data_IF_556220001933
#
_entry.id   IF_556220001933
#
_cell.length_a   1.000
_cell.length_b   1.000
_cell.length_c   1.000
_cell.angle_alpha   90.00
_cell.angle_beta   90.00
_cell.angle_gamma   90.00
#
_symmetry.space_group_name_H-M   'P 1'
#
loop_
_entity.id
_entity.type
_entity.pdbx_description
1 polymer ?
#
# COMPACT_ATOMS: atom_id res chain seq x y z
N UNK A 1 -9.85 -13.51 8.68
CA UNK A 1 -9.01 -13.46 9.49
C UNK A 1 -8.73 -11.89 9.37
N UNK A 2 -7.93 -11.25 8.68
CA UNK A 2 -7.67 -9.71 9.03
C UNK A 2 -9.21 -9.30 8.69
N UNK A 3 -9.85 -9.58 7.91
CA UNK A 3 -11.10 -8.80 6.99
C UNK A 3 -12.32 -8.81 7.60
N UNK A 4 -12.15 -8.89 8.78
CA UNK A 4 -13.44 -9.16 9.58
C UNK A 4 -13.27 -8.14 11.17
N UNK A 5 -11.97 -7.53 11.13
CA UNK A 5 -11.24 -6.57 12.46
C UNK A 5 -11.50 -5.51 11.78
N UNK A 6 -11.87 -4.54 10.61
CA UNK A 6 -11.84 -3.53 10.04
C UNK A 6 -12.22 -3.33 9.08
N UNK A 7 -13.62 -3.38 8.45
CA UNK A 7 -14.32 -3.07 7.09
C UNK A 7 -13.33 -2.68 5.88
N UNK A 8 -12.54 -1.56 6.15
CA UNK A 8 -11.48 -0.79 5.34
C UNK A 8 -10.80 -1.64 5.16
N UNK A 9 -9.99 -3.19 5.71
CA UNK A 9 -9.16 -4.27 5.50
C UNK A 9 -9.49 -4.83 3.98
N UNK A 10 -11.01 -5.25 4.00
CA UNK A 10 -11.91 -5.54 3.24
C UNK A 10 -11.39 -5.25 1.77
N UNK A 11 -12.17 -3.63 1.79
CA UNK A 11 -11.83 -2.30 0.74
C UNK A 11 -10.33 -2.72 0.19
N UNK A 12 -9.76 -2.18 1.06
CA UNK A 12 -8.16 -1.99 0.44
C UNK A 12 -7.42 -3.58 -0.11
N UNK A 13 -8.16 -4.97 0.65
CA UNK A 13 -7.90 -5.93 -0.33
C UNK A 13 -8.38 -6.35 -1.64
N UNK A 14 -9.55 -5.94 -1.64
CA UNK A 14 -10.15 -5.75 -3.07
C UNK A 14 -9.50 -5.20 -4.04
N UNK A 15 -9.30 -3.95 -3.23
CA UNK A 15 -8.36 -2.76 -4.59
C UNK A 15 -7.32 -3.72 -5.03
N UNK A 16 -6.16 -4.26 -4.02
CA UNK A 16 -5.00 -4.84 -4.31
C UNK A 16 -5.19 -5.79 -4.89
N UNK A 17 -6.36 -6.51 -4.72
CA UNK A 17 -6.44 -7.75 -5.55
C UNK A 17 -6.61 -7.65 -7.11
N UNK A 18 -7.52 -6.61 -7.34
CA UNK A 18 -7.76 -6.20 -8.45
C UNK A 18 -6.74 -5.47 -9.20
N UNK A 19 -5.64 -4.74 -8.39
CA UNK A 19 -4.88 -4.19 -9.05
C UNK A 19 -3.14 -5.70 -9.44
N UNK A 20 -3.50 -6.89 -8.30
CA UNK A 20 -2.51 -7.87 -8.95
C UNK A 20 -2.94 -8.72 -9.97
N UNK A 21 -4.49 -9.32 -10.32
CA UNK A 21 -5.28 -9.38 -11.18
C UNK A 21 -4.43 -9.02 -12.63
N UNK A 22 -4.73 -7.97 -12.31
CA UNK A 22 -4.28 -7.07 -13.94
C UNK A 22 -2.77 -7.31 -14.53
N UNK A 23 -1.96 -7.40 -13.57
CA UNK A 23 -0.56 -8.07 -13.08
C UNK A 23 -0.67 -9.85 -13.40
N UNK A 24 -1.65 -10.20 -13.41
CA UNK A 24 -1.40 -11.88 -13.43
C UNK A 24 -0.65 -12.64 -12.41
N UNK A 25 -1.07 -11.85 -11.10
CA UNK A 25 -0.05 -12.44 -9.93
C UNK A 25 -0.89 -12.70 -8.27
N UNK A 26 -2.39 -13.40 -9.07
CA UNK A 26 -2.96 -13.82 -8.02
C UNK A 26 -3.50 -15.31 -7.63
N UNK A 27 -3.67 -16.34 -6.78
CA UNK A 27 -4.63 -17.40 -6.56
C UNK A 27 -4.22 -17.83 -5.00
N UNK A 28 -5.34 -17.91 -3.76
CA UNK A 28 -5.40 -18.86 -2.87
C UNK A 28 -6.42 -18.46 -1.81
N UNK A 29 -7.61 -19.24 -1.64
CA UNK A 29 -8.82 -19.16 -1.14
C UNK A 29 -9.62 -19.51 -0.30
N UNK A 30 -9.33 -19.26 1.29
CA UNK A 30 -10.51 -18.90 2.42
C UNK A 30 -10.46 -19.88 3.20
N UNK A 31 -10.64 -19.60 4.36
CA UNK A 31 -11.01 -20.52 5.95
C UNK A 31 -11.80 -19.61 6.79
N UNK A 32 -12.75 -19.86 7.46
CA UNK A 32 -13.05 -19.01 8.61
C UNK A 32 -12.85 -19.14 10.08
N UNK A 33 -13.10 -18.90 10.78
CA UNK A 33 -12.70 -18.50 12.20
C UNK A 33 -13.76 -18.78 13.62
N UNK A 34 -13.00 -19.17 14.44
CA UNK A 34 -13.52 -19.66 16.31
C UNK A 34 -13.47 -18.75 16.77
N UNK A 35 -14.40 -18.78 17.72
CA UNK A 35 -14.13 -17.50 19.04
C UNK A 35 -13.06 -16.92 19.78
N UNK A 36 -12.26 -18.02 19.99
CA UNK A 36 -10.64 -17.85 20.27
C UNK A 36 -10.05 -16.61 20.00
N UNK A 37 -10.02 -16.82 18.39
CA UNK A 37 -9.16 -15.70 17.61
C UNK A 37 -9.57 -14.00 17.66
N UNK A 38 -10.96 -14.09 18.44
CA UNK A 38 -11.54 -12.89 18.25
C UNK A 38 -10.57 -11.72 19.72
N UNK A 39 -10.46 -12.94 21.01
CA UNK A 39 -9.83 -12.89 22.57
C UNK A 39 -8.23 -12.73 21.87
N UNK A 40 -7.56 -13.29 21.16
CA UNK A 40 -6.59 -13.09 20.96
C UNK A 40 -5.99 -11.36 19.85
N UNK A 41 -7.31 -10.87 19.05
CA UNK A 41 -7.08 -9.87 18.36
C UNK A 41 -7.22 -8.75 19.23
N UNK A 42 -8.11 -8.68 20.28
CA UNK A 42 -7.81 -7.27 21.06
C UNK A 42 -6.34 -7.47 22.03
N UNK A 43 -5.85 -8.38 22.13
CA UNK A 43 -4.47 -8.35 23.01
C UNK A 43 -3.09 -7.92 22.06
N UNK A 44 -3.15 -8.28 21.18
CA UNK A 44 -2.49 -8.37 20.14
C UNK A 44 -2.25 -6.96 19.14
N UNK A 45 -3.50 -5.93 19.05
CA UNK A 45 -3.02 -5.24 18.49
C UNK A 45 -3.84 -3.72 19.13
N UNK A 46 -3.13 -3.80 20.17
CA UNK A 46 -3.05 -2.71 20.88
C UNK A 46 -3.49 -1.22 20.61
N UNK A 47 -3.30 -0.71 19.43
CA UNK A 47 -3.97 0.31 18.34
C UNK A 47 -4.91 0.39 17.62
N UNK A 48 -5.40 -0.83 17.67
CA UNK A 48 -6.94 -0.88 16.94
C UNK A 48 -7.56 0.23 17.25
N UNK A 49 -8.56 0.61 16.33
CA UNK A 49 -9.45 1.73 16.44
C UNK A 49 -8.70 3.16 16.42
N UNK A 50 -7.12 3.35 16.92
CA UNK A 50 -6.85 4.95 16.96
C UNK A 50 -6.71 5.45 15.18
N UNK A 51 -5.85 4.39 14.28
CA UNK A 51 -6.45 5.08 13.11
C UNK A 51 -7.77 5.22 12.47
N UNK A 52 -8.03 6.83 12.01
CA UNK A 52 -9.12 7.25 11.84
C UNK A 52 -8.86 7.65 10.18
N UNK A 53 -8.02 7.35 9.63
CA UNK A 53 -7.73 7.86 8.48
C UNK A 53 -9.41 6.96 7.36
N UNK A 54 -9.49 7.34 5.94
CA UNK A 54 -10.60 6.91 5.28
C UNK A 54 -9.95 5.74 3.87
N UNK A 55 -10.33 5.10 3.86
CA UNK A 55 -10.04 3.67 2.65
C UNK A 55 -9.13 4.24 1.87
N UNK A 56 -9.75 5.47 1.04
CA UNK A 56 -8.84 6.18 0.20
C UNK A 56 -7.54 6.72 0.71
N UNK A 57 -7.46 7.44 1.92
CA UNK A 57 -5.96 8.00 2.26
C UNK A 57 -5.17 6.66 2.67
N UNK A 58 -6.02 5.89 3.75
CA UNK A 58 -4.98 4.52 3.69
C UNK A 58 -4.60 4.15 2.37
N UNK A 59 -5.28 3.56 1.24
CA UNK A 59 -5.16 3.39 -0.18
C UNK A 59 -3.58 4.31 -0.81
N UNK A 60 -3.40 5.68 -0.24
CA UNK A 60 -2.66 6.77 -0.99
C UNK A 60 -1.52 6.04 -0.25
N UNK A 61 -1.53 6.31 1.26
CA UNK A 61 -0.45 5.67 1.77
C UNK A 61 0.36 4.64 1.96
N UNK A 62 -0.80 3.50 1.83
CA UNK A 62 -0.28 2.27 1.26
C UNK A 62 0.93 2.39 -0.03
N UNK A 63 0.28 2.87 -1.24
CA UNK A 63 1.02 3.31 -2.36
C UNK A 63 1.81 3.86 -2.45
N UNK A 64 2.15 5.17 -1.36
CA UNK A 64 3.28 6.03 -1.32
C UNK A 64 4.45 5.19 -0.26
N UNK A 65 4.03 4.55 0.34
CA UNK A 65 4.55 3.51 1.11
C UNK A 65 5.82 2.85 0.69
N UNK A 66 5.07 1.75 -0.67
CA UNK A 66 5.41 0.87 -1.48
C UNK A 66 6.51 1.57 -2.68
N UNK A 67 6.18 2.63 -2.94
CA UNK A 67 6.74 3.14 -3.95
C UNK A 67 7.95 4.39 -3.64
N UNK A 68 7.78 4.96 -2.50
CA UNK A 68 8.48 5.90 -2.08
C UNK A 68 9.76 5.33 -0.85
N UNK A 69 9.17 5.00 0.05
CA UNK A 69 9.81 4.62 1.28
C UNK A 69 10.13 3.20 1.61
N UNK A 70 9.94 2.37 1.19
CA UNK A 70 10.11 0.67 1.17
C UNK A 70 11.39 0.71 0.37
N UNK A 71 12.80 0.16 0.80
CA UNK A 71 13.79 0.63 0.23
C UNK A 71 13.71 -1.20 0.04
N UNK A 72 13.20 -1.79 -1.02
CA UNK A 72 13.27 -3.38 -1.52
C UNK A 72 14.56 -4.04 -1.27
N UNK A 73 15.68 -3.35 -1.73
CA UNK A 73 17.07 -3.68 -1.39
C UNK A 73 17.72 -4.23 -0.21
N UNK A 74 16.83 -3.46 0.42
CA UNK A 74 17.57 -3.97 2.15
C UNK A 74 16.90 -4.55 2.70
N UNK A 75 15.28 -4.38 2.29
CA UNK A 75 14.37 -5.12 3.17
C UNK A 75 13.07 -6.16 2.51
N UNK A 76 12.39 -6.90 3.05
CA UNK A 76 11.37 -7.95 2.77
C UNK A 76 10.06 -7.88 3.53
N UNK A 77 9.02 -7.82 2.74
CA UNK A 77 7.60 -7.39 2.94
C UNK A 77 7.35 -8.77 4.70
N UNK A 78 7.20 -8.57 5.24
CA UNK A 78 6.36 -9.67 6.17
C UNK A 78 5.12 -9.14 7.04
N UNK A 79 4.32 -9.88 7.63
CA UNK A 79 2.98 -9.29 8.31
C UNK A 79 2.90 -10.22 9.63
N UNK A 80 4.31 -10.49 9.76
CA UNK A 80 4.40 -10.90 11.24
C UNK A 80 5.14 -9.60 12.48
N UNK A 81 5.65 -8.88 11.94
CA UNK A 81 6.00 -7.57 12.75
C UNK A 81 5.79 -6.49 12.25
N UNK A 82 6.01 -5.05 12.55
CA UNK A 82 6.03 -3.88 12.46
C UNK A 82 6.73 -3.25 11.54
N UNK A 83 8.14 -3.51 12.17
CA UNK A 83 8.95 -3.18 11.16
C UNK A 83 9.34 -4.01 10.06
N UNK A 84 9.72 -3.60 9.04
CA UNK A 84 10.41 -4.35 7.79
C UNK A 84 11.65 -5.53 7.75
N UNK A 85 11.93 -6.52 7.30
CA UNK A 85 12.48 -7.56 7.53
C UNK A 85 13.77 -7.93 6.90
N UNK A 86 15.07 -7.14 7.41
CA UNK A 86 16.36 -7.02 6.83
C UNK A 86 16.02 -8.34 5.65
N UNK A 87 16.85 -8.39 4.91
CA UNK A 87 17.06 -9.55 3.95
C UNK A 87 18.66 -9.93 4.84
N UNK A 88 19.31 -9.13 5.18
CA UNK A 88 20.44 -10.53 5.98
C UNK A 88 20.05 -10.79 7.06
N UNK A 89 18.77 -10.89 7.32
CA UNK A 89 18.59 -11.76 8.38
C UNK A 89 17.98 -13.43 7.70
N UNK A 90 17.17 -13.12 6.56
CA UNK A 90 16.97 -13.95 5.56
C UNK A 90 17.90 -15.06 5.12
N UNK A 91 19.19 -14.22 4.68
CA UNK A 91 20.33 -14.24 3.86
C UNK A 91 19.43 -14.42 2.31
N UNK A 92 18.06 -13.19 1.33
CA UNK A 92 17.24 -13.42 0.63
C UNK A 92 17.99 -12.39 -0.41
N UNK A 93 19.09 -12.47 -0.82
CA UNK A 93 19.84 -11.59 -1.87
C UNK A 93 19.49 -11.22 -3.04
N UNK A 94 18.50 -11.92 -3.70
CA UNK A 94 17.75 -11.55 -5.00
C UNK A 94 17.34 -10.02 -5.16
N UNK A 95 17.42 -9.36 -6.41
CA UNK A 95 17.24 -7.98 -6.84
C UNK A 95 15.95 -7.46 -6.86
N UNK A 96 14.91 -8.56 -6.60
CA UNK A 96 13.33 -8.73 -6.81
C UNK A 96 12.47 -8.26 -5.60
N UNK A 97 11.07 -7.88 -5.50
CA UNK A 97 10.70 -7.95 -4.27
C UNK A 97 10.83 -9.60 -3.34
N UNK A 98 10.76 -9.12 -2.43
CA UNK A 98 10.52 -10.82 -1.56
C UNK A 98 9.88 -10.96 -0.77
N UNK A 99 8.68 -11.46 -0.42
CA UNK A 99 7.47 -11.51 0.16
C UNK A 99 7.32 -12.81 1.37
N UNK A 100 8.16 -12.57 2.85
CA UNK A 100 8.17 -13.85 3.49
C UNK A 100 6.04 -14.45 3.53
N UNK A 101 6.18 -15.62 3.52
CA UNK A 101 5.05 -16.47 4.00
C UNK A 101 4.82 -16.21 5.34
N UNK A 102 4.01 -16.25 5.87
CA UNK A 102 3.18 -15.65 7.48
C UNK A 102 3.14 -17.41 8.42
N UNK A 103 3.74 -18.39 7.29
CA UNK A 103 3.49 -19.87 8.38
C UNK A 103 4.63 -20.52 7.98
N UNK A 104 4.72 -20.54 6.55
CA UNK A 104 6.19 -21.50 6.08
C UNK A 104 7.45 -20.20 5.88
N UNK A 105 8.03 -19.72 6.74
CA UNK A 105 8.83 -18.37 7.45
C UNK A 105 10.70 -18.71 6.20
N UNK A 106 10.72 -20.00 5.58
CA UNK A 106 12.01 -20.26 4.74
C UNK A 106 11.27 -19.97 3.33
N UNK A 107 10.18 -19.59 3.19
CA UNK A 107 9.36 -19.65 1.76
C UNK A 107 8.97 -17.87 1.43
N UNK A 108 9.60 -17.59 0.25
CA UNK A 108 9.61 -16.39 -0.75
C UNK A 108 8.17 -16.44 -1.33
N UNK A 109 6.93 -15.93 -1.30
CA UNK A 109 5.78 -15.79 -2.11
C UNK A 109 6.29 -15.63 -3.54
N UNK A 110 7.39 -14.67 -3.90
CA UNK A 110 7.35 -14.67 -5.14
C UNK A 110 8.84 -14.98 -5.52
N UNK A 111 9.04 -16.27 -4.96
CA UNK A 111 10.45 -16.25 -5.66
C UNK A 111 9.87 -17.57 -7.26
N UNK A 112 8.64 -17.86 -7.68
CA UNK A 112 8.35 -18.00 -8.82
C UNK A 112 7.70 -17.46 -9.39
N UNK A 113 7.88 -15.94 -9.28
CA UNK A 113 7.62 -15.02 -10.39
C UNK A 113 8.33 -14.29 -11.23
N UNK A 114 8.26 -14.10 -12.71
CA UNK A 114 9.17 -13.74 -13.38
C UNK A 114 9.70 -11.97 -13.29
N UNK A 115 10.54 -11.65 -12.92
CA UNK A 115 11.53 -10.55 -12.99
C UNK A 115 10.32 -9.72 -13.77
N UNK A 116 9.76 -9.79 -15.07
CA UNK A 116 8.98 -9.33 -15.94
C UNK A 116 7.46 -8.93 -15.44
N UNK A 117 7.02 -10.43 -14.78
CA UNK A 117 5.66 -10.11 -13.76
C UNK A 117 5.72 -8.59 -12.63
N UNK A 118 6.91 -8.69 -11.39
CA UNK A 118 7.38 -8.34 -10.95
C UNK A 118 7.49 -6.60 -11.48
N UNK A 119 8.30 -6.30 -12.21
CA UNK A 119 8.58 -5.16 -12.65
C UNK A 119 7.28 -4.53 -13.17
N UNK A 120 6.70 -5.34 -13.88
CA UNK A 120 5.08 -5.12 -14.68
C UNK A 120 4.25 -4.71 -13.00
N UNK A 121 4.23 -5.14 -11.47
CA UNK A 121 3.40 -4.89 -10.86
C UNK A 121 4.39 -3.54 -10.30
N UNK A 122 5.48 -3.72 -10.04
CA UNK A 122 5.78 -2.22 -9.41
C UNK A 122 5.47 -0.82 -10.15
N UNK A 123 5.63 -0.86 -11.70
CA UNK A 123 5.13 0.06 -12.51
C UNK A 123 3.87 0.42 -12.42
N UNK A 124 3.08 -0.43 -12.30
CA UNK A 124 1.43 -0.25 -11.83
C UNK A 124 1.43 0.15 -10.67
N UNK A 125 1.63 -0.24 -9.73
CA UNK A 125 1.88 0.64 -8.06
C UNK A 125 2.43 1.84 -8.17
N UNK A 126 3.72 2.68 -9.25
CA UNK A 126 3.96 3.83 -9.11
C UNK A 126 2.66 4.58 -9.94
N UNK A 127 2.21 3.95 -10.88
CA UNK A 127 1.49 4.87 -12.05
C UNK A 127 0.11 5.61 -11.10
N UNK A 128 -0.79 4.42 -10.26
CA UNK A 128 -1.69 4.77 -9.46
C UNK A 128 -1.26 5.49 -8.37
N UNK A 129 0.32 5.31 -7.91
CA UNK A 129 0.49 6.53 -6.92
C UNK A 129 0.26 7.67 -7.44
N UNK A 130 1.30 7.73 -8.66
CA UNK A 130 1.24 9.03 -9.25
C UNK A 130 -0.04 10.49 -9.63
N UNK A 131 -1.16 8.59 -10.19
CA UNK A 131 -2.80 9.28 -10.82
C UNK A 131 -3.07 10.06 -9.48
N UNK A 132 -2.98 9.12 -8.43
CA UNK A 132 -3.71 9.54 -7.13
C UNK A 132 -3.81 10.42 -6.20
N UNK A 133 -2.04 10.60 -6.05
CA UNK A 133 -1.39 11.94 -5.58
C UNK A 133 -1.38 13.06 -5.99
N UNK A 134 -1.66 12.95 -7.40
CA UNK A 134 -2.28 14.00 -8.10
C UNK A 134 -3.35 14.63 -7.91
N UNK A 135 -4.07 13.99 -8.49
CA UNK A 135 -5.80 13.95 -7.64
C UNK A 135 -6.03 14.27 -6.21
N UNK A 136 -5.67 13.70 -5.46
CA UNK A 136 -5.86 14.12 -3.95
C UNK A 136 -5.12 15.08 -3.74
N UNK A 137 -4.07 15.69 -4.17
CA UNK A 137 -3.90 17.09 -4.05
C UNK A 137 -4.71 17.87 -4.72
N UNK A 138 -4.68 18.26 -6.15
CA UNK A 138 -5.78 18.77 -6.42
C UNK A 138 -7.32 18.75 -5.86
N UNK A 139 -7.86 18.08 -5.46
CA UNK A 139 -9.03 18.31 -5.20
C UNK A 139 -9.11 18.52 -3.43
N UNK A 140 -7.93 18.51 -2.58
CA UNK A 140 -7.91 18.93 -1.28
C UNK A 140 -7.14 20.11 -1.45
N UNK A 141 -6.49 21.10 -2.43
CA UNK A 141 -6.04 22.24 -2.56
C UNK A 141 -6.94 22.90 -3.04
N UNK A 142 -7.81 22.40 -4.49
CA UNK A 142 -8.97 23.30 -4.64
C UNK A 142 -10.24 23.47 -3.84
N UNK A 143 -10.30 22.03 -2.72
CA UNK A 143 -11.39 22.42 -1.60
C UNK A 143 -10.88 23.76 -0.78
N UNK A 144 -9.66 23.80 -0.40
CA UNK A 144 -9.19 25.10 0.16
C UNK A 144 -9.73 26.12 -0.43
N UNK A 145 -8.75 26.56 -2.09
CA UNK A 145 -9.16 27.35 -2.72
C UNK A 145 -10.30 27.70 -2.98
N UNK A 146 -11.38 27.06 -3.39
CA UNK A 146 -13.04 27.21 -3.43
C UNK A 146 -13.50 27.77 -1.78
N UNK A 147 -12.78 27.45 -0.46
CA UNK A 147 -13.40 28.44 0.81
C UNK A 147 -12.58 30.01 0.83
N UNK A 148 -11.91 30.33 -0.55
CA UNK A 148 -10.40 31.58 -0.15
C UNK A 148 -11.31 32.33 -1.76
N UNK A 149 -11.57 31.64 -2.56
CA UNK A 149 -12.48 32.35 -3.89
C UNK A 149 -13.66 33.47 -3.51
N UNK A 150 -14.46 33.31 -2.32
CA UNK A 150 -15.68 34.70 -2.35
C UNK A 150 -14.63 35.81 -1.42
N UNK A 151 -13.94 36.65 -2.40
CA UNK A 151 -13.90 37.89 -1.97
C UNK A 151 -12.78 38.22 -3.10
N UNK A 152 -13.46 38.71 -4.21
CA UNK A 152 -12.44 39.76 -4.92
C UNK A 152 -11.69 39.51 -5.48
N UNK A 153 -11.67 39.50 -6.99
CA UNK A 153 -11.26 40.71 -8.52
C UNK A 153 -9.46 39.92 -8.28
N UNK A 154 -9.66 39.54 -9.52
CA UNK A 154 -8.49 40.42 -10.66
C UNK A 154 -7.16 39.27 -10.79
N UNK A 155 -6.84 39.05 -12.17
CA UNK A 155 -5.36 39.18 -12.60
C UNK A 155 -4.85 37.70 -12.59
N UNK A 156 -4.69 37.48 -13.81
CA UNK A 156 -4.19 36.35 -14.01
C UNK A 156 -2.77 35.66 -14.30
N UNK A 157 -1.74 34.71 -13.91
CA UNK A 157 -0.71 34.30 -14.26
C UNK A 157 -0.72 32.70 -14.28
N UNK A 158 -0.36 31.92 -15.33
CA UNK A 158 -0.44 30.34 -15.63
C UNK A 158 0.93 30.30 -15.26
N UNK A 159 1.17 29.67 -13.72
CA UNK A 159 2.89 29.46 -13.20
C UNK A 159 2.58 27.92 -14.24
N UNK A 160 3.12 26.95 -14.68
CA UNK A 160 4.06 26.23 -15.46
C UNK A 160 5.10 25.31 -14.39
N UNK A 161 4.21 24.05 -13.78
CA UNK A 161 5.47 23.02 -12.54
C UNK A 161 6.19 22.15 -13.77
N UNK A 162 7.63 22.23 -13.67
CA UNK A 162 8.44 21.38 -14.12
C UNK A 162 8.23 20.62 -12.78
N UNK A 163 8.28 19.12 -13.02
CA UNK A 163 8.32 18.08 -12.06
C UNK A 163 9.90 17.48 -12.79
N UNK A 164 11.01 17.93 -11.59
CA UNK A 164 11.89 17.06 -12.25
C UNK A 164 12.53 16.04 -11.38
N UNK A 165 12.73 14.64 -11.75
CA UNK A 165 13.22 13.62 -11.38
C UNK A 165 14.49 13.86 -10.45
N UNK A 166 14.90 13.61 -9.02
CA UNK A 166 16.24 12.72 -8.89
C UNK A 166 15.68 11.93 -8.10
#
# INVERSE_FOLDING_TARGET
MYSDIDPRVRELGFVVKTLAKKCNICDASRGTLSSYAYILMNEVWKDYGLNKLSSGELWIEFLRYYTEIFDYDKNIVTIRQFQPLPRSEKGWFHPTIAIEDPFILTHDLTEKLSLRRIDSYHLLLYDQHRDLSFNYHHFHTSSVTLKVIDAGGGGGHKKSYKCRYL
#
